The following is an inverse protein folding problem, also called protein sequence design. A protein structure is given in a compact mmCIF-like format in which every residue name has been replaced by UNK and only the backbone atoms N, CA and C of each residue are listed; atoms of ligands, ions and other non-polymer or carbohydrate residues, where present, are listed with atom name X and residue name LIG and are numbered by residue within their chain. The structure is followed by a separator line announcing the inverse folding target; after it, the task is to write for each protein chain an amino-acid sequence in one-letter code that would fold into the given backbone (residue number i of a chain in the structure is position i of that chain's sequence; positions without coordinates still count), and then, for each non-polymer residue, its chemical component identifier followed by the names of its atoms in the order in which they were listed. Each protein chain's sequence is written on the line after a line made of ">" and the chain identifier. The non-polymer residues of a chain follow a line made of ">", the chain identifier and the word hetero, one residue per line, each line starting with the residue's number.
data_IF_571940134424
#
_entry.id   IF_571940134424
#
_cell.length_a   1.000
_cell.length_b   1.000
_cell.length_c   1.000
_cell.angle_alpha   90.00
_cell.angle_beta   90.00
_cell.angle_gamma   90.00
#
_symmetry.space_group_name_H-M   'P 1'
#
loop_
_entity.id
_entity.type
_entity.pdbx_description
1 polymer ?
#
# COMPACT_ATOMS: atom_id res chain seq x y z
N UNK A 1 8.82 12.30 -5.11
CA UNK A 1 8.26 13.23 -4.60
C UNK A 1 7.68 12.67 -3.41
N UNK A 2 7.38 13.55 -2.84
CA UNK A 2 6.99 13.22 -1.39
C UNK A 2 5.04 13.63 -1.15
N UNK A 3 5.13 12.77 -0.40
CA UNK A 3 3.18 12.72 -0.29
C UNK A 3 3.08 12.78 1.38
N UNK A 4 1.80 13.35 1.37
CA UNK A 4 1.77 14.05 2.98
C UNK A 4 0.21 13.30 2.94
N UNK A 5 0.46 12.46 4.44
CA UNK A 5 -1.09 12.17 4.68
C UNK A 5 -1.75 12.66 5.71
N UNK A 6 -2.86 12.74 4.83
CA UNK A 6 -4.14 13.98 5.67
C UNK A 6 -4.43 13.09 7.16
N UNK A 7 -4.05 11.86 7.13
CA UNK A 7 -4.65 10.79 8.55
C UNK A 7 -3.53 9.56 8.50
N UNK A 8 -3.34 9.60 9.66
CA UNK A 8 -2.26 7.99 9.78
C UNK A 8 -2.94 6.54 9.90
N UNK A 9 -3.74 6.39 8.95
CA UNK A 9 -5.28 5.51 8.37
C UNK A 9 -4.69 4.99 7.40
N UNK A 10 -4.82 3.41 7.02
CA UNK A 10 -4.60 2.91 5.72
C UNK A 10 -6.33 2.96 5.32
N UNK A 11 -7.32 2.99 6.14
CA UNK A 11 -8.69 2.99 5.77
C UNK A 11 -9.32 4.14 4.88
N UNK A 12 -9.24 5.28 5.69
CA UNK A 12 -9.17 6.30 5.08
C UNK A 12 -8.26 7.36 5.05
N UNK A 13 -7.61 8.25 4.34
CA UNK A 13 -6.69 9.09 3.99
C UNK A 13 -6.59 9.26 2.75
N UNK A 14 -6.06 10.73 2.69
CA UNK A 14 -5.80 11.39 1.08
C UNK A 14 -3.95 11.60 1.42
N UNK A 15 -3.36 10.80 0.35
CA UNK A 15 -1.94 11.45 0.04
C UNK A 15 -2.06 12.33 -0.86
N UNK A 16 -1.28 13.13 -0.59
CA UNK A 16 -1.19 14.56 -1.17
C UNK A 16 0.05 14.75 -1.65
N UNK A 17 0.53 14.67 -3.10
CA UNK A 17 1.63 15.07 -3.57
C UNK A 17 1.70 16.55 -4.33
N UNK A 18 2.64 17.34 -5.03
CA UNK A 18 2.80 18.47 -5.17
C UNK A 18 2.28 18.51 -6.69
N UNK A 19 1.90 17.57 -7.54
CA UNK A 19 1.06 17.60 -8.98
C UNK A 19 0.19 16.62 -8.77
N UNK A 20 0.00 15.57 -7.80
CA UNK A 20 -1.13 14.28 -7.73
C UNK A 20 -1.66 13.99 -6.39
N UNK A 21 -2.67 14.14 -6.42
CA UNK A 21 -3.18 13.74 -5.17
C UNK A 21 -4.03 12.24 -5.35
N UNK A 22 -4.38 11.58 -4.11
CA UNK A 22 -4.87 9.98 -4.67
C UNK A 22 -5.59 10.26 -3.25
N UNK A 23 -6.74 9.12 -2.97
CA UNK A 23 -8.02 9.68 -1.96
C UNK A 23 -8.04 7.83 -2.06
N UNK A 24 -8.26 7.40 -0.20
CA UNK A 24 -8.29 6.57 -0.20
C UNK A 24 -9.64 5.99 0.75
N UNK A 25 -10.49 5.44 0.37
CA UNK A 25 -12.03 5.50 1.21
C UNK A 25 -11.92 3.59 0.72
N UNK A 26 -11.93 3.31 2.27
CA UNK A 26 -12.54 1.64 3.23
C UNK A 26 -13.98 2.17 3.67
N UNK A 27 -14.94 1.01 3.13
CA UNK A 27 -16.16 1.55 3.54
C UNK A 27 -16.33 0.05 5.08
N UNK A 28 -16.13 0.48 5.85
CA UNK A 28 -16.27 -0.67 6.94
C UNK A 28 -17.40 -1.63 6.86
N UNK A 29 -19.03 -1.63 6.51
CA UNK A 29 -19.74 -2.73 6.29
C UNK A 29 -19.52 -3.84 5.01
N UNK A 30 -18.90 -3.31 4.31
CA UNK A 30 -18.55 -3.99 2.37
C UNK A 30 -16.93 -4.30 2.62
N UNK A 31 -16.10 -3.93 3.28
CA UNK A 31 -14.56 -4.17 4.04
C UNK A 31 -14.20 -4.09 2.08
N UNK A 32 -14.46 -3.19 1.13
CA UNK A 32 -14.00 -2.32 0.34
C UNK A 32 -12.86 -1.13 0.24
N UNK A 33 -12.56 -1.06 -0.23
CA UNK A 33 -11.41 0.14 -0.70
C UNK A 33 -11.07 0.29 -1.79
N UNK A 34 -11.43 1.31 -2.30
CA UNK A 34 -11.59 2.62 -3.40
C UNK A 34 -10.16 3.00 -3.21
N UNK A 35 -9.31 3.04 -4.26
CA UNK A 35 -8.32 4.34 -4.43
C UNK A 35 -8.47 4.92 -5.78
N UNK A 36 -8.53 6.46 -5.38
CA UNK A 36 -8.41 6.69 -6.60
C UNK A 36 -7.32 7.66 -6.42
N UNK A 37 -7.27 8.43 -8.21
CA UNK A 37 -6.16 9.62 -8.56
C UNK A 37 -6.73 10.67 -9.42
N UNK A 38 -7.12 12.06 -8.46
CA UNK A 38 -7.56 12.88 -9.23
C UNK A 38 -9.04 12.55 -9.99
N UNK A 39 -9.67 12.28 -8.64
CA UNK A 39 -11.29 11.63 -8.90
C UNK A 39 -11.50 10.19 -9.59
N UNK A 40 -10.41 9.52 -10.38
CA UNK A 40 -10.50 8.64 -10.87
C UNK A 40 -10.29 7.57 -10.33
N UNK A 41 -10.80 6.44 -10.34
CA UNK A 41 -10.44 5.09 -10.00
C UNK A 41 -9.46 4.65 -10.39
N UNK A 42 -8.46 4.23 -9.81
CA UNK A 42 -7.02 3.29 -10.24
C UNK A 42 -7.40 1.72 -9.87
N UNK A 43 -8.12 1.80 -8.81
CA UNK A 43 -8.16 0.34 -8.02
C UNK A 43 -9.16 0.14 -6.71
N UNK A 44 -9.65 -0.78 -7.08
CA UNK A 44 -10.68 -1.56 -5.77
C UNK A 44 -10.09 -2.81 -5.09
N UNK A 45 -10.27 -2.46 -4.15
CA UNK A 45 -9.72 -3.79 -3.34
C UNK A 45 -11.08 -4.52 -2.55
N UNK A 46 -11.32 -5.57 -2.33
CA UNK A 46 -12.57 -6.36 -1.69
C UNK A 46 -11.55 -7.14 -0.69
N UNK A 47 -12.07 -6.85 0.61
CA UNK A 47 -11.21 -7.66 1.52
C UNK A 47 -12.00 -8.86 2.48
N UNK A 48 -11.38 -9.82 2.18
CA UNK A 48 -11.64 -10.74 2.88
C UNK A 48 -11.15 -11.54 4.10
N UNK A 49 -11.99 -12.21 4.97
CA UNK A 49 -11.35 -13.18 6.32
C UNK A 49 -10.92 -14.18 6.14
N UNK A 50 -11.84 -14.80 5.43
CA UNK A 50 -12.35 -16.37 5.23
C UNK A 50 -12.17 -16.44 3.49
N UNK A 51 -11.65 -15.62 2.48
CA UNK A 51 -11.59 -15.54 1.13
C UNK A 51 -10.30 -14.82 1.07
N UNK A 52 -9.88 -15.02 -0.50
CA UNK A 52 -8.87 -14.59 -0.66
C UNK A 52 -9.51 -13.07 -1.31
N UNK A 53 -8.66 -12.34 -0.75
CA UNK A 53 -8.70 -10.93 -0.94
C UNK A 53 -8.80 -10.62 -2.71
N UNK A 54 -9.18 -9.68 -3.10
CA UNK A 54 -8.85 -9.67 -4.39
C UNK A 54 -8.78 -8.18 -4.56
N UNK A 55 -8.52 -7.99 -5.89
CA UNK A 55 -7.69 -6.65 -6.16
C UNK A 55 -7.77 -6.05 -7.23
N UNK A 56 -8.53 -5.16 -7.92
CA UNK A 56 -8.74 -4.78 -9.34
C UNK A 56 -8.28 -3.35 -9.82
N UNK A 57 -7.13 -3.52 -10.39
CA UNK A 57 -6.49 -2.73 -10.78
C UNK A 57 -5.97 -2.38 -12.56
N UNK A 58 -5.78 -1.82 -13.33
CA UNK A 58 -6.46 -1.54 -14.79
C UNK A 58 -7.00 -2.19 -15.73
N UNK A 59 -8.08 -2.31 -15.11
CA UNK A 59 -9.39 -3.28 -15.65
C UNK A 59 -9.27 -4.90 -15.48
N UNK A 60 -7.85 -5.73 -14.76
CA UNK A 60 -7.83 -6.86 -14.37
C UNK A 60 -8.00 -6.84 -12.71
N UNK A 61 -8.56 -8.32 -12.55
CA UNK A 61 -8.61 -9.04 -11.21
C UNK A 61 -7.89 -9.62 -10.98
N UNK A 62 -7.19 -9.22 -9.84
CA UNK A 62 -6.34 -10.66 -8.87
C UNK A 62 -6.30 -11.00 -7.79
N UNK A 63 -5.83 -11.75 -7.38
CA UNK A 63 -5.62 -12.27 -6.24
C UNK A 63 -4.72 -11.69 -4.98
N UNK A 64 -4.91 -10.88 -4.10
CA UNK A 64 -3.81 -10.38 -3.44
C UNK A 64 -2.90 -11.17 -3.20
N UNK A 65 -2.89 -11.97 -2.90
CA UNK A 65 -1.88 -13.23 -2.76
C UNK A 65 -0.56 -13.54 -3.28
N UNK A 66 -1.17 -13.42 -4.86
CA UNK A 66 -0.82 -13.42 -6.01
C UNK A 66 0.23 -12.79 -6.78
N UNK A 67 -0.62 -11.61 -6.61
CA UNK A 67 -0.63 -10.00 -6.73
C UNK A 67 0.73 -9.73 -6.39
N UNK A 68 0.26 -9.88 -4.88
CA UNK A 68 1.45 -8.93 -3.84
C UNK A 68 1.98 -10.19 -2.76
N UNK A 69 2.88 -10.97 -3.12
CA UNK A 69 3.30 -12.55 -2.61
C UNK A 69 3.71 -12.49 -1.12
N UNK A 70 2.70 -12.72 -0.62
CA UNK A 70 3.38 -13.31 1.07
C UNK A 70 4.46 -13.13 1.59
N UNK A 71 4.76 -13.57 2.78
CA UNK A 71 5.63 -13.80 3.52
C UNK A 71 6.37 -15.26 3.28
N UNK A 72 7.81 -15.17 2.81
CA UNK A 72 7.89 -17.18 2.66
C UNK A 72 8.85 -17.42 4.02
N UNK A 73 8.91 -16.86 4.78
CA UNK A 73 9.52 -17.18 5.92
C UNK A 73 9.76 -15.80 7.09
N UNK A 74 9.48 -15.78 8.00
CA UNK A 74 10.12 -14.93 9.34
C UNK A 74 9.87 -13.51 9.73
N UNK A 75 9.44 -12.50 7.93
CA UNK A 75 10.24 -11.67 7.88
C UNK A 75 8.84 -10.75 7.37
N UNK A 76 8.21 -10.32 7.76
CA UNK A 76 7.07 -9.11 7.32
C UNK A 76 7.04 -8.55 5.76
N UNK A 77 7.50 -9.44 4.61
CA UNK A 77 8.27 -8.97 3.12
C UNK A 77 6.86 -9.00 2.26
N UNK A 78 6.80 -8.51 1.46
CA UNK A 78 5.57 -8.50 0.41
C UNK A 78 6.59 -8.41 -1.07
N UNK A 79 6.02 -8.87 -1.72
CA UNK A 79 6.97 -8.79 -2.91
C UNK A 79 5.61 -8.65 -4.67
N UNK A 80 5.92 -8.02 -5.18
CA UNK A 80 5.35 -7.88 -6.71
C UNK A 80 6.06 -7.99 -8.01
N UNK A 81 5.48 -8.19 -9.18
CA UNK A 81 6.52 -8.59 -10.48
C UNK A 81 5.72 -7.80 -11.18
N UNK A 82 6.67 -6.17 -11.82
CA UNK A 82 6.15 -5.43 -13.04
C UNK A 82 7.10 -5.36 -13.95
N UNK A 83 6.63 -5.52 -15.21
CA UNK A 83 7.35 -5.42 -16.49
C UNK A 83 8.74 -5.84 -16.24
N UNK A 84 8.99 -7.17 -15.60
CA UNK A 84 10.08 -8.06 -15.48
C UNK A 84 10.79 -7.92 -14.10
N UNK A 85 10.64 -6.51 -13.55
CA UNK A 85 11.35 -5.89 -12.24
C UNK A 85 10.32 -6.64 -11.02
N UNK A 86 11.07 -7.20 -10.20
CA UNK A 86 10.52 -7.49 -8.52
C UNK A 86 11.10 -6.44 -7.68
N UNK A 87 9.71 -6.17 -6.80
CA UNK A 87 9.83 -5.08 -6.06
C UNK A 87 9.27 -5.52 -4.88
N UNK A 88 9.99 -5.33 -3.87
CA UNK A 88 10.00 -5.68 -2.42
C UNK A 88 9.63 -4.57 -1.14
N UNK A 89 8.15 -4.55 -0.61
CA UNK A 89 8.19 -4.29 0.36
C UNK A 89 8.44 -4.90 1.81
N UNK A 90 8.68 -4.00 2.66
CA UNK A 90 9.12 -4.48 3.85
C UNK A 90 9.46 -3.53 4.98
N UNK A 91 8.93 -4.06 5.91
CA UNK A 91 8.79 -3.31 7.54
C UNK A 91 9.75 -3.27 8.19
N UNK A 92 9.77 -2.08 8.76
CA UNK A 92 11.08 -1.22 9.62
C UNK A 92 10.00 -0.65 10.85
N UNK A 93 11.07 -0.55 11.87
CA UNK A 93 10.27 -0.41 13.43
C UNK A 93 8.73 0.56 13.19
N UNK A 94 9.65 1.64 12.06
CA UNK A 94 8.53 2.70 11.77
C UNK A 94 8.13 3.24 10.63
N UNK A 95 8.64 2.13 9.75
CA UNK A 95 8.66 2.26 8.59
C UNK A 95 8.07 1.00 7.59
N UNK A 96 7.32 1.60 6.24
CA UNK A 96 8.23 0.36 5.16
C UNK A 96 8.59 1.02 3.81
N UNK A 97 9.59 0.06 3.39
CA UNK A 97 10.60 0.53 2.86
C UNK A 97 10.32 -0.68 1.34
N UNK A 98 10.17 0.39 0.04
CA UNK A 98 9.89 -0.27 -1.29
C UNK A 98 10.79 -0.53 -1.69
N UNK A 99 11.98 -1.39 -2.08
CA UNK A 99 12.89 -2.20 -2.94
C UNK A 99 12.94 -2.23 -4.07
N UNK A 100 13.76 -2.80 -5.22
CA UNK A 100 14.39 -3.16 -6.41
C UNK A 100 15.38 -3.22 -6.53
N UNK A 101 15.93 -4.32 -6.59
CA UNK A 101 17.60 -4.75 -6.86
C UNK A 101 18.59 -3.85 -5.93
N UNK A 102 17.89 -4.02 -4.46
CA UNK A 102 18.54 -2.88 -3.26
C UNK A 102 18.60 -1.35 -3.58
N UNK A 103 17.70 -1.07 -4.49
CA UNK A 103 17.72 0.04 -4.64
C UNK A 103 16.38 0.95 -3.82
N UNK A 104 16.36 1.90 -3.24
CA UNK A 104 15.40 2.17 -2.33
C UNK A 104 14.07 2.86 -3.56
N UNK A 105 13.36 2.54 -3.64
CA UNK A 105 12.45 3.38 -4.51
C UNK A 105 11.15 4.12 -3.73
N UNK A 106 10.75 3.39 -2.61
CA UNK A 106 9.65 4.25 -1.64
C UNK A 106 10.06 4.14 -0.38
N UNK A 107 9.49 5.15 0.58
CA UNK A 107 9.39 4.91 1.94
C UNK A 107 8.51 5.72 2.74
N UNK A 108 7.87 4.77 3.50
CA UNK A 108 6.45 5.45 4.19
C UNK A 108 6.98 5.36 5.84
N UNK A 109 7.06 6.99 6.45
CA UNK A 109 7.80 7.15 7.23
C UNK A 109 6.11 7.47 8.52
N UNK A 110 6.01 7.03 9.35
CA UNK A 110 4.94 6.96 10.05
C UNK A 110 5.38 7.45 11.09
N UNK A 111 4.64 8.72 11.84
CA UNK A 111 4.68 9.97 12.28
C UNK A 111 3.90 9.81 13.62
N UNK A 112 3.75 9.98 15.32
CA UNK A 112 2.70 9.74 15.85
C UNK A 112 2.01 11.32 16.22
N UNK A 113 3.23 12.21 16.30
CA UNK A 113 2.70 13.76 16.43
C UNK A 113 3.11 14.47 15.08
N UNK A 114 3.30 14.21 14.32
CA UNK A 114 3.72 14.97 12.80
C UNK A 114 2.60 13.80 11.67
N UNK A 115 2.20 14.54 11.04
CA UNK A 115 1.79 14.10 9.49
C UNK A 115 2.91 12.69 9.11
N UNK A 116 2.37 11.83 8.82
CA UNK A 116 3.10 10.78 8.29
C UNK A 116 3.46 11.26 6.48
N UNK A 117 4.62 10.66 6.19
CA UNK A 117 4.84 11.03 5.10
C UNK A 117 5.33 9.77 3.96
N UNK A 118 5.28 10.01 3.28
CA UNK A 118 5.52 8.90 1.90
C UNK A 118 6.51 9.64 0.94
N UNK A 119 7.77 9.00 0.90
CA UNK A 119 8.83 9.56 0.04
C UNK A 119 8.36 7.89 -1.03
N UNK A 120 8.73 8.50 -2.57
CA UNK A 120 8.78 8.11 -4.03
C UNK A 120 9.81 8.92 -4.59
N UNK A 121 10.83 7.33 -4.82
CA UNK A 121 11.60 8.01 -5.90
C UNK A 121 11.16 8.85 -7.21
N UNK A 122 11.88 9.38 -7.84
CA UNK A 122 11.55 9.72 -9.34
C UNK A 122 11.61 8.82 -10.06
N UNK A 123 12.47 7.32 -9.93
CA UNK A 123 12.26 6.64 -11.14
C UNK A 123 11.24 5.58 -10.98
N UNK A 124 10.34 5.77 -10.00
CA UNK A 124 8.82 5.55 -9.73
C UNK A 124 7.89 6.05 -10.28
N UNK A 125 8.23 6.94 -11.06
CA UNK A 125 6.95 7.96 -11.79
C UNK A 125 6.53 7.07 -12.33
N UNK A 126 6.50 6.26 -12.92
CA UNK A 126 5.89 5.22 -14.47
C UNK A 126 5.16 4.48 -13.95
N UNK A 127 5.46 4.06 -12.36
CA UNK A 127 4.75 3.26 -11.58
C UNK A 127 3.96 3.61 -10.33
N UNK A 128 3.77 4.81 -10.30
CA UNK A 128 3.62 5.61 -9.05
C UNK A 128 1.64 4.71 -8.63
N UNK A 129 1.05 4.66 -9.41
CA UNK A 129 -0.67 4.25 -9.15
C UNK A 129 -0.07 2.35 -8.50
N UNK A 130 0.93 1.92 -8.85
CA UNK A 130 1.24 0.60 -8.56
C UNK A 130 1.81 0.66 -7.00
N UNK A 131 3.07 1.79 -6.94
CA UNK A 131 3.50 2.10 -5.77
C UNK A 131 2.46 2.37 -4.19
N UNK A 132 1.24 3.19 -4.97
CA UNK A 132 0.34 4.01 -4.00
C UNK A 132 -0.77 2.48 -3.85
N UNK A 133 -0.98 2.07 -4.79
CA UNK A 133 -2.08 0.68 -4.16
C UNK A 133 -1.13 -0.95 -3.61
N UNK A 134 0.03 -1.23 -3.83
CA UNK A 134 0.56 -1.73 -3.05
C UNK A 134 1.32 -1.42 -2.22
N UNK A 135 1.70 0.04 -1.45
CA UNK A 135 1.48 0.34 -0.23
C UNK A 135 0.33 0.31 0.56
N UNK A 136 -1.01 0.55 -0.09
CA UNK A 136 -2.01 0.51 0.98
C UNK A 136 -2.71 -0.75 1.47
N UNK A 137 -1.90 -1.91 0.74
CA UNK A 137 -2.37 -3.18 0.81
C UNK A 137 -1.55 -3.71 1.95
N UNK A 138 -0.34 -3.30 2.03
CA UNK A 138 0.79 -4.32 3.01
C UNK A 138 0.69 -2.94 4.18
N UNK A 139 0.30 -1.62 3.99
CA UNK A 139 0.21 -0.80 5.54
C UNK A 139 -1.26 -1.79 6.27
N UNK A 140 -2.29 -2.20 5.34
CA UNK A 140 -3.72 -2.28 5.94
C UNK A 140 -2.98 -3.72 6.86
N UNK A 141 -2.55 -4.63 6.14
CA UNK A 141 -2.04 -5.56 6.33
C UNK A 141 -1.34 -5.79 7.65
N UNK A 142 -0.59 -4.82 7.77
CA UNK A 142 0.83 -4.59 8.73
C UNK A 142 -0.64 -4.04 10.44
N UNK A 143 -1.54 -3.02 9.93
CA UNK A 143 -2.33 -2.94 10.67
C UNK A 143 -3.25 -3.88 11.72
N UNK A 144 -3.91 -4.43 10.18
CA UNK A 144 -4.96 -5.56 10.90
C UNK A 144 -4.10 -6.11 11.85
N UNK A 145 -3.03 -6.93 11.58
CA UNK A 145 -1.55 -7.82 12.46
C UNK A 145 -1.28 -7.29 13.99
N UNK A 146 -1.10 -5.92 13.58
CA UNK A 146 -0.58 -5.37 15.15
C UNK A 146 -1.81 -5.44 16.06
N UNK A 147 -3.33 -5.19 15.48
CA UNK A 147 -4.44 -5.39 16.11
C UNK A 147 -4.44 -6.47 16.67
N UNK A 148 -4.70 -7.55 15.65
CA UNK A 148 -4.57 -9.12 15.91
C UNK A 148 -3.80 -9.01 17.23
N UNK A 149 -2.39 -9.08 17.05
CA UNK A 149 -1.59 -9.19 18.18
C UNK A 149 -1.94 -8.22 19.88
N UNK A 150 -2.70 -7.16 19.78
CA UNK A 150 -2.90 -6.73 20.78
C UNK A 150 -3.79 -7.68 21.83
N UNK A 151 -4.73 -8.31 20.72
CA UNK A 151 -5.95 -8.30 21.43
C UNK A 151 -5.74 -10.32 22.04
N UNK A 152 -4.76 -10.45 21.76
CA UNK A 152 -4.39 -11.75 22.20
C UNK A 152 -3.37 -12.16 23.83
#
# INVERSE_FOLDING_TARGET
>A
MDFTLSHNSPYTTQLVGAEVSYDVQSRNLTRHTTIRRDDATIAEIDWHNFKATTVVMDGEEFKLSDFLKGPSSMTMKREFSLNGSTYVWSSHLKSLRLERDGEKIAEFERHTFRKSKLHVSQAAEKILDFVIVTFICVWREETEMTVALSAS
#
